data_IF_664554564620
#
_entry.id   IF_664554564620
#
_cell.length_a   1.000
_cell.length_b   1.000
_cell.length_c   1.000
_cell.angle_alpha   90.00
_cell.angle_beta   90.00
_cell.angle_gamma   90.00
#
_symmetry.space_group_name_H-M   'P 1'
#
loop_
_entity.id
_entity.type
_entity.pdbx_description
1 polymer ?
#
# COMPACT_ATOMS: atom_id res chain seq x y z
N UNK A 1 -47.20 -45.59 -94.04
CA UNK A 1 -46.67 -44.89 -95.44
C UNK A 1 -46.83 -43.24 -94.69
N UNK A 2 -44.95 -42.88 -95.20
CA UNK A 2 -44.76 -41.66 -95.73
C UNK A 2 -45.25 -40.19 -94.73
N UNK A 3 -44.48 -39.33 -93.98
CA UNK A 3 -43.74 -38.33 -94.75
C UNK A 3 -44.50 -37.00 -94.61
N UNK A 4 -43.65 -35.55 -94.42
CA UNK A 4 -42.19 -35.50 -94.24
C UNK A 4 -42.80 -34.28 -94.30
N UNK A 5 -41.37 -32.99 -93.67
CA UNK A 5 -40.77 -31.85 -93.69
C UNK A 5 -41.87 -30.62 -93.76
N UNK A 6 -41.66 -29.86 -92.65
CA UNK A 6 -40.44 -28.83 -92.59
C UNK A 6 -39.88 -27.49 -91.42
N UNK A 7 -38.92 -28.14 -92.32
CA UNK A 7 -38.05 -27.02 -90.60
C UNK A 7 -38.27 -25.21 -90.55
N UNK A 8 -38.16 -24.71 -89.13
CA UNK A 8 -38.13 -23.77 -89.25
C UNK A 8 -37.42 -22.84 -87.99
N UNK A 9 -35.82 -22.86 -88.02
CA UNK A 9 -35.19 -22.80 -86.19
C UNK A 9 -36.02 -21.70 -85.38
N UNK A 10 -36.75 -21.82 -84.39
CA UNK A 10 -37.02 -20.88 -83.10
C UNK A 10 -35.36 -20.32 -82.59
N UNK A 11 -35.94 -18.88 -82.55
CA UNK A 11 -34.75 -18.34 -81.66
C UNK A 11 -34.65 -17.45 -80.24
N UNK A 12 -34.73 -17.89 -79.37
CA UNK A 12 -34.56 -17.99 -77.79
C UNK A 12 -34.15 -16.81 -77.37
N UNK A 13 -35.42 -15.53 -76.54
CA UNK A 13 -35.00 -14.71 -75.98
C UNK A 13 -33.89 -14.48 -75.09
N UNK A 14 -33.16 -13.25 -75.57
CA UNK A 14 -31.81 -13.07 -74.75
C UNK A 14 -32.06 -12.43 -73.05
N UNK A 15 -31.19 -13.17 -72.30
CA UNK A 15 -31.25 -12.73 -71.01
C UNK A 15 -30.97 -11.10 -69.94
N UNK A 16 -31.05 -11.19 -68.83
CA UNK A 16 -30.73 -9.52 -68.37
C UNK A 16 -29.39 -9.58 -68.38
N UNK A 17 -28.34 -8.52 -68.40
CA UNK A 17 -27.49 -8.27 -68.37
C UNK A 17 -26.90 -7.92 -66.63
N UNK A 18 -25.89 -8.71 -66.16
CA UNK A 18 -25.56 -8.51 -64.93
C UNK A 18 -25.08 -6.79 -64.23
N UNK A 19 -25.55 -7.19 -62.56
CA UNK A 19 -25.00 -6.01 -62.20
C UNK A 19 -23.63 -5.84 -61.81
N UNK A 20 -23.33 -4.38 -61.22
CA UNK A 20 -22.01 -4.69 -61.04
C UNK A 20 -21.19 -5.17 -59.19
N UNK A 21 -20.89 -6.38 -59.20
CA UNK A 21 -20.53 -6.69 -58.09
C UNK A 21 -18.86 -5.61 -57.36
N UNK A 22 -19.23 -5.10 -56.22
CA UNK A 22 -18.55 -4.70 -55.54
C UNK A 22 -17.41 -5.70 -54.63
N UNK A 23 -16.49 -5.27 -54.28
CA UNK A 23 -15.53 -6.10 -53.92
C UNK A 23 -15.84 -6.03 -52.52
N UNK A 24 -15.76 -6.95 -51.45
CA UNK A 24 -15.44 -7.02 -50.06
C UNK A 24 -14.18 -6.74 -49.75
N UNK A 25 -14.53 -5.53 -48.46
CA UNK A 25 -13.35 -5.22 -47.72
C UNK A 25 -12.68 -6.57 -47.18
N UNK A 26 -11.35 -6.17 -46.80
CA UNK A 26 -10.96 -7.49 -46.34
C UNK A 26 -10.91 -7.21 -44.66
N UNK A 27 -10.67 -8.72 -43.95
CA UNK A 27 -10.99 -8.53 -42.21
C UNK A 27 -9.72 -7.83 -42.14
N UNK A 28 -10.45 -6.49 -41.13
CA UNK A 28 -9.46 -5.81 -40.87
C UNK A 28 -9.03 -7.09 -39.29
N UNK A 29 -8.08 -7.12 -38.94
CA UNK A 29 -7.48 -7.37 -37.22
C UNK A 29 -7.80 -6.62 -36.25
N UNK A 30 -8.48 -6.60 -35.39
CA UNK A 30 -8.17 -5.48 -34.58
C UNK A 30 -7.09 -5.61 -34.32
N UNK A 31 -6.66 -3.98 -34.07
CA UNK A 31 -5.64 -4.11 -33.22
C UNK A 31 -5.52 -3.73 -31.39
N UNK A 32 -3.90 -4.51 -31.54
CA UNK A 32 -4.44 -4.99 -29.96
C UNK A 32 -4.96 -3.87 -29.26
N UNK A 33 -5.08 -3.89 -28.58
CA UNK A 33 -5.72 -3.45 -27.13
C UNK A 33 -4.57 -2.97 -26.62
N UNK A 34 -4.53 -1.49 -26.10
CA UNK A 34 -3.14 -1.13 -25.48
C UNK A 34 -3.44 -1.97 -23.84
N UNK A 35 -1.93 -2.74 -23.32
CA UNK A 35 -2.43 -3.16 -22.19
C UNK A 35 -2.39 -1.87 -21.11
N UNK A 36 -3.66 -2.90 -20.63
CA UNK A 36 -3.81 -1.61 -18.83
C UNK A 36 -2.56 -1.18 -18.58
N UNK A 37 -1.98 0.46 -18.83
CA UNK A 37 -1.14 0.66 -18.06
C UNK A 37 -1.07 0.67 -16.49
N UNK A 38 -0.34 0.02 -15.88
CA UNK A 38 -0.35 -0.17 -14.68
C UNK A 38 -0.19 0.97 -14.05
N UNK A 39 -0.92 1.00 -13.17
CA UNK A 39 -1.92 2.11 -12.45
C UNK A 39 -0.51 2.43 -11.48
N UNK A 40 0.29 4.30 -11.72
CA UNK A 40 0.57 4.95 -10.89
C UNK A 40 0.65 4.92 -9.45
N UNK A 41 2.06 4.73 -8.80
CA UNK A 41 1.53 5.43 -7.48
C UNK A 41 1.59 7.06 -7.16
N UNK A 42 1.04 7.11 -6.51
CA UNK A 42 0.06 8.63 -6.20
C UNK A 42 0.72 8.53 -5.05
N UNK A 43 1.04 10.36 -4.59
CA UNK A 43 1.60 11.04 -3.20
C UNK A 43 0.51 11.42 -2.53
N UNK A 44 0.12 10.95 -1.09
CA UNK A 44 -0.90 11.67 -0.04
C UNK A 44 -0.13 13.00 0.58
N UNK A 45 -1.11 13.74 0.14
CA UNK A 45 -1.01 15.03 0.24
C UNK A 45 -2.03 16.18 1.51
N UNK A 46 -2.03 16.53 2.69
CA UNK A 46 -2.68 17.21 3.42
C UNK A 46 -2.44 18.51 4.20
N UNK A 47 -3.36 19.82 3.05
CA UNK A 47 -2.81 20.98 3.85
C UNK A 47 -2.78 21.15 4.93
N UNK A 48 -3.30 20.68 6.22
CA UNK A 48 -2.77 20.67 7.47
C UNK A 48 -1.78 20.25 8.02
N UNK A 49 -1.08 19.25 7.14
CA UNK A 49 0.21 18.70 7.66
C UNK A 49 1.46 18.35 7.00
N UNK A 50 2.69 18.80 7.21
CA UNK A 50 3.77 18.84 6.59
C UNK A 50 3.86 17.19 5.96
N UNK A 51 3.28 16.11 6.63
CA UNK A 51 3.19 14.59 6.57
C UNK A 51 3.02 14.13 4.76
N UNK A 52 3.90 13.60 4.01
CA UNK A 52 3.26 13.04 3.10
C UNK A 52 4.35 11.75 2.71
N UNK A 53 3.30 10.75 1.77
CA UNK A 53 4.10 9.41 1.52
C UNK A 53 3.01 8.90 0.18
N UNK A 54 3.88 8.28 -0.22
CA UNK A 54 3.36 7.29 -1.66
C UNK A 54 1.91 6.09 -0.85
N UNK A 55 1.03 6.23 -1.96
CA UNK A 55 -0.13 5.52 -1.94
C UNK A 55 0.55 4.59 -3.36
N UNK A 56 -0.01 2.92 -2.68
CA UNK A 56 0.05 2.04 -3.96
C UNK A 56 -1.20 2.15 -4.62
N UNK A 57 -0.94 1.83 -6.02
CA UNK A 57 -2.31 1.70 -6.95
C UNK A 57 -3.47 0.83 -6.02
N UNK A 58 -5.16 1.39 -6.04
CA UNK A 58 -5.80 0.76 -5.81
C UNK A 58 -6.23 0.93 -4.15
N UNK A 59 -4.60 1.60 -3.27
CA UNK A 59 -5.00 1.74 -2.43
C UNK A 59 -5.56 3.07 -2.09
N UNK A 60 -5.90 3.27 -0.44
CA UNK A 60 -6.79 4.98 -0.44
C UNK A 60 -6.44 5.40 1.32
N UNK A 61 -6.39 6.41 1.26
CA UNK A 61 -6.00 7.10 2.81
C UNK A 61 -7.57 8.02 3.21
N UNK A 62 -7.47 7.21 4.44
CA UNK A 62 -9.31 8.31 5.21
C UNK A 62 -8.07 8.62 6.06
N UNK A 63 -8.87 9.94 6.59
CA UNK A 63 -8.88 10.17 7.94
C UNK A 63 -9.64 9.70 8.64
N UNK A 64 -9.02 9.58 10.01
CA UNK A 64 -9.31 8.24 11.02
C UNK A 64 -10.45 9.16 11.70
N UNK A 65 -11.38 8.56 12.09
CA UNK A 65 -12.31 9.13 13.85
C UNK A 65 -11.67 9.69 15.27
N UNK A 66 -10.38 9.17 14.97
CA UNK A 66 -9.83 9.81 16.23
C UNK A 66 -8.89 11.09 16.08
N UNK A 67 -8.90 11.65 14.88
CA UNK A 67 -8.47 12.81 14.37
C UNK A 67 -9.24 13.69 15.23
N UNK A 68 -8.14 14.91 15.70
CA UNK A 68 -9.05 16.11 16.38
C UNK A 68 -8.18 17.54 15.95
N UNK A 69 -8.69 17.81 14.58
CA UNK A 69 -8.08 19.19 14.06
C UNK A 69 -8.07 20.01 14.84
N UNK A 70 -8.89 20.67 15.59
CA UNK A 70 -9.10 21.64 16.54
C UNK A 70 -7.91 21.56 17.27
N UNK A 71 -7.35 20.35 17.67
CA UNK A 71 -6.10 20.59 18.31
C UNK A 71 -4.99 19.77 17.32
N UNK A 72 -4.99 20.33 16.51
CA UNK A 72 -4.29 20.09 15.41
C UNK A 72 -3.38 18.15 15.22
N UNK A 73 -4.29 17.37 16.10
CA UNK A 73 -4.51 16.10 16.29
C UNK A 73 -4.51 15.18 14.71
N UNK A 74 -3.66 15.26 14.06
CA UNK A 74 -4.14 14.40 12.52
C UNK A 74 -3.72 13.11 12.41
N UNK A 75 -4.80 12.24 12.39
CA UNK A 75 -4.29 10.69 12.02
C UNK A 75 -5.46 9.94 10.83
N UNK A 76 -4.51 9.45 9.82
CA UNK A 76 -4.72 9.21 8.13
C UNK A 76 -4.06 7.54 7.89
N UNK A 77 -5.36 6.86 8.22
CA UNK A 77 -5.67 5.34 7.82
C UNK A 77 -5.61 5.05 6.38
N UNK A 78 -3.93 4.45 5.93
CA UNK A 78 -4.04 3.43 4.82
C UNK A 78 -4.49 2.42 4.46
N UNK A 79 -5.54 2.60 3.55
CA UNK A 79 -6.37 1.40 3.96
C UNK A 79 -5.86 0.44 1.97
N UNK A 80 -5.98 -1.20 1.95
CA UNK A 80 -5.45 -1.71 0.98
C UNK A 80 -6.85 -1.71 -0.10
N UNK A 81 -6.93 -2.07 -0.63
CA UNK A 81 -7.72 -2.44 -2.37
C UNK A 81 -9.16 -2.96 -1.62
N UNK A 82 -8.43 -4.23 -0.98
CA UNK A 82 -9.58 -4.69 -0.35
C UNK A 82 -10.56 -4.05 1.08
N UNK A 83 -10.05 -2.23 1.28
CA UNK A 83 -10.05 -1.63 2.14
C UNK A 83 -9.61 -1.92 3.75
N UNK A 84 -9.11 -2.84 4.17
CA UNK A 84 -8.35 -3.52 5.29
C UNK A 84 -7.06 -2.13 5.40
N UNK A 85 -7.01 -1.40 6.90
CA UNK A 85 -6.13 -0.70 7.46
C UNK A 85 -4.95 -1.61 7.50
N UNK A 86 -3.89 -0.76 6.94
CA UNK A 86 -2.81 -1.55 6.37
C UNK A 86 -1.58 -0.81 7.76
N UNK A 87 -1.53 0.72 7.19
CA UNK A 87 -0.83 1.82 8.62
C UNK A 87 -1.77 3.02 8.75
N UNK A 88 -0.92 3.75 10.14
CA UNK A 88 -1.65 5.06 10.41
C UNK A 88 -0.18 5.73 10.12
N UNK A 89 -0.65 6.80 9.49
CA UNK A 89 0.07 8.44 9.52
C UNK A 89 -0.90 9.24 10.47
N UNK A 90 0.12 9.52 11.54
CA UNK A 90 -0.42 10.17 12.82
C UNK A 90 0.54 11.66 13.24
N UNK A 91 0.14 12.60 13.32
CA UNK A 91 1.14 14.14 14.11
C UNK A 91 0.24 14.77 15.05
N UNK A 92 1.59 15.07 15.77
CA UNK A 92 1.19 15.66 16.81
C UNK A 92 0.83 14.46 18.23
N UNK A 93 1.16 13.14 18.18
CA UNK A 93 1.15 12.82 18.73
C UNK A 93 1.17 12.85 19.86
N UNK A 94 -0.07 12.89 21.45
CA UNK A 94 -0.28 13.01 22.50
C UNK A 94 -0.57 12.23 23.62
N UNK A 95 -0.82 12.31 24.41
CA UNK A 95 -1.19 11.61 25.53
C UNK A 95 -1.05 10.00 25.75
N UNK A 96 0.71 10.34 25.40
CA UNK A 96 1.31 8.83 25.34
C UNK A 96 1.41 8.34 27.00
N UNK A 97 0.88 7.02 26.77
CA UNK A 97 0.87 6.44 28.53
C UNK A 97 0.82 4.90 28.16
N UNK A 98 0.43 4.81 29.37
CA UNK A 98 0.34 2.94 29.82
C UNK A 98 0.84 2.33 31.44
N UNK A 99 0.09 1.33 32.03
CA UNK A 99 0.61 1.03 32.98
C UNK A 99 1.73 -0.29 32.13
N UNK A 100 2.50 -0.76 33.56
CA UNK A 100 3.93 -1.95 33.13
C UNK A 100 3.39 -2.56 34.05
N UNK A 101 2.53 -3.06 33.94
CA UNK A 101 2.52 -4.13 35.18
C UNK A 101 2.67 -6.00 35.02
N UNK A 102 4.16 -6.19 34.91
CA UNK A 102 4.28 -7.68 34.58
C UNK A 102 4.71 -8.15 33.63
N UNK A 103 4.65 -7.02 32.22
CA UNK A 103 5.06 -7.29 30.64
C UNK A 103 6.13 -7.58 30.51
N UNK A 104 6.88 -8.71 30.28
CA UNK A 104 7.95 -9.01 29.89
C UNK A 104 8.22 -9.58 28.40
N UNK A 105 8.42 -9.09 27.57
CA UNK A 105 8.78 -9.50 26.43
C UNK A 105 10.31 -9.66 25.45
N UNK A 106 11.10 -10.47 25.06
CA UNK A 106 11.72 -10.04 23.93
C UNK A 106 11.62 -9.77 22.60
N UNK A 107 11.99 -8.47 22.34
CA UNK A 107 12.16 -7.92 20.99
C UNK A 107 13.07 -8.31 20.56
N UNK A 108 12.86 -8.65 19.04
CA UNK A 108 14.35 -8.85 18.03
C UNK A 108 13.67 -8.12 17.06
N UNK A 109 14.46 -7.21 16.28
CA UNK A 109 14.39 -6.17 15.02
C UNK A 109 15.18 -7.44 14.08
N UNK A 110 14.26 -7.41 13.23
CA UNK A 110 14.49 -8.73 11.92
C UNK A 110 15.07 -7.95 10.91
N UNK A 111 14.11 -6.71 10.95
CA UNK A 111 15.23 -5.60 9.64
C UNK A 111 14.93 -4.10 10.11
N UNK A 112 16.07 -3.60 10.33
CA UNK A 112 15.98 -1.80 10.60
C UNK A 112 17.07 -0.92 9.30
N UNK A 113 16.38 -0.70 8.69
CA UNK A 113 16.74 0.28 7.39
C UNK A 113 16.74 1.57 7.92
N UNK A 114 18.58 2.18 7.74
CA UNK A 114 18.15 4.10 8.16
C UNK A 114 17.94 4.63 7.21
N UNK A 115 17.23 5.68 6.78
CA UNK A 115 17.21 6.60 6.11
C UNK A 115 16.26 7.97 6.46
N UNK A 116 17.37 8.89 4.82
CA UNK A 116 16.15 10.23 5.35
C UNK A 116 15.36 10.49 5.09
N UNK A 117 14.31 11.51 6.10
CA UNK A 117 13.24 11.87 5.78
C UNK A 117 13.41 12.67 5.28
N UNK A 118 13.05 13.40 4.63
CA UNK A 118 12.38 15.02 4.14
C UNK A 118 11.65 15.91 4.55
N UNK A 119 12.40 17.17 4.97
CA UNK A 119 11.96 18.00 6.00
C UNK A 119 11.97 17.45 7.66
N UNK A 120 12.47 16.17 7.79
CA UNK A 120 12.73 16.14 9.99
C UNK A 120 14.15 16.84 9.82
N UNK A 121 13.51 17.57 10.66
CA UNK A 121 14.89 18.15 12.49
C UNK A 121 14.18 17.75 13.64
N UNK A 122 15.49 16.82 13.80
CA UNK A 122 15.21 16.03 15.13
C UNK A 122 14.79 16.80 16.39
N UNK A 123 14.22 16.55 17.48
CA UNK A 123 14.04 17.09 18.44
C UNK A 123 15.65 17.30 19.71
N UNK A 124 15.45 17.97 19.96
CA UNK A 124 16.73 18.65 20.37
C UNK A 124 15.89 18.86 22.25
N UNK A 125 16.71 17.72 23.33
CA UNK A 125 16.05 18.11 24.94
C UNK A 125 16.22 16.62 25.02
N UNK A 126 15.11 16.40 26.68
CA UNK A 126 14.82 15.11 27.06
C UNK A 126 14.06 13.96 26.04
N UNK A 127 13.56 14.59 24.38
CA UNK A 127 13.05 13.98 23.82
C UNK A 127 13.60 14.09 22.85
N UNK A 128 14.85 14.03 22.67
CA UNK A 128 16.19 13.55 21.49
C UNK A 128 15.72 12.27 20.91
N UNK A 129 15.70 11.72 19.46
CA UNK A 129 16.14 10.63 18.86
C UNK A 129 17.24 10.05 19.80
N UNK A 130 17.13 8.61 19.37
CA UNK A 130 18.51 7.71 20.40
C UNK A 130 18.91 7.07 18.76
N UNK A 131 18.30 6.91 17.70
CA UNK A 131 18.93 6.74 16.23
C UNK A 131 18.64 7.53 15.74
N UNK A 132 19.21 7.76 14.52
CA UNK A 132 18.74 8.02 13.24
C UNK A 132 17.54 7.28 12.41
N UNK A 133 16.25 8.05 12.01
CA UNK A 133 14.76 7.45 11.20
C UNK A 133 15.30 6.78 10.99
N UNK A 134 14.96 5.17 10.75
CA UNK A 134 14.76 3.80 10.30
C UNK A 134 13.65 3.47 10.09
N UNK A 135 13.27 3.11 8.95
CA UNK A 135 12.51 2.36 8.77
C UNK A 135 13.00 0.79 9.78
N UNK A 136 11.86 -0.07 10.30
CA UNK A 136 11.74 -1.06 11.18
C UNK A 136 10.71 -2.30 10.80
N UNK A 137 11.51 -3.67 10.77
CA UNK A 137 10.09 -4.80 11.20
C UNK A 137 11.02 -5.15 12.31
N UNK A 138 9.75 -5.46 13.42
CA UNK A 138 10.35 -5.85 14.73
C UNK A 138 9.75 -6.81 15.21
N UNK A 139 9.56 -8.25 15.57
CA UNK A 139 8.80 -8.64 16.33
C UNK A 139 9.20 -9.21 17.55
N UNK A 140 8.25 -9.04 19.02
CA UNK A 140 8.21 -9.17 19.79
C UNK A 140 7.83 -10.58 20.40
N UNK A 141 8.06 -11.00 21.36
CA UNK A 141 8.00 -12.50 21.66
C UNK A 141 7.53 -12.43 23.53
N UNK A 142 5.99 -12.61 23.39
CA UNK A 142 5.59 -12.34 25.35
C UNK A 142 5.88 -13.53 26.11
N UNK A 143 6.11 -13.43 27.14
CA UNK A 143 6.36 -14.54 27.75
C UNK A 143 4.73 -15.06 28.25
N UNK A 144 3.52 -14.21 29.06
CA UNK A 144 2.66 -14.71 28.77
C UNK A 144 1.42 -15.25 27.94
N UNK A 145 1.97 -14.59 26.65
CA UNK A 145 1.02 -14.72 25.46
C UNK A 145 1.63 -15.63 24.38
N UNK A 146 2.07 -16.50 23.91
CA UNK A 146 2.43 -17.91 22.80
C UNK A 146 2.24 -16.75 21.82
N UNK A 147 3.30 -17.53 20.65
CA UNK A 147 3.14 -16.46 19.57
C UNK A 147 3.97 -15.46 19.21
N UNK A 148 4.06 -14.59 18.55
CA UNK A 148 5.11 -13.87 17.70
C UNK A 148 4.49 -12.67 17.24
N UNK A 149 4.85 -11.29 17.50
CA UNK A 149 3.76 -10.20 17.43
C UNK A 149 4.79 -9.16 16.62
N UNK A 150 4.12 -8.94 15.54
CA UNK A 150 5.21 -8.38 14.51
C UNK A 150 4.50 -6.51 14.14
N UNK A 151 5.61 -5.62 13.89
CA UNK A 151 5.36 -4.43 13.99
C UNK A 151 6.10 -3.88 12.58
N UNK A 152 5.83 -3.22 11.63
CA UNK A 152 6.33 -2.27 10.46
C UNK A 152 6.19 -0.92 11.10
N UNK A 153 7.29 0.15 11.21
CA UNK A 153 7.03 1.41 11.33
C UNK A 153 8.41 2.22 10.69
N UNK A 154 8.26 3.63 11.13
CA UNK A 154 9.46 4.37 10.51
C UNK A 154 9.35 4.72 12.37
N UNK A 155 10.40 4.66 13.00
CA UNK A 155 11.10 5.20 14.43
C UNK A 155 12.20 5.72 14.14
N UNK A 156 12.60 6.53 15.06
CA UNK A 156 13.94 7.00 15.95
C UNK A 156 14.68 6.94 17.23
N UNK A 157 13.94 5.45 18.20
CA UNK A 157 13.93 5.31 19.14
C UNK A 157 14.14 3.79 19.33
N UNK A 158 14.93 3.61 20.07
CA UNK A 158 15.41 2.24 20.29
C UNK A 158 14.03 1.34 20.64
N UNK A 159 13.50 0.11 20.77
CA UNK A 159 12.34 -0.25 21.78
C UNK A 159 13.05 -1.25 22.90
N UNK A 160 11.68 -0.62 23.43
CA UNK A 160 11.85 -1.23 24.78
C UNK A 160 11.55 -2.49 24.91
N UNK A 161 13.10 -3.08 26.08
CA UNK A 161 12.29 -4.42 26.32
C UNK A 161 11.53 -4.55 26.99
N UNK A 162 10.98 -3.96 28.57
CA UNK A 162 10.36 -3.81 28.84
C UNK A 162 8.77 -3.33 29.09
N UNK A 163 7.64 -3.44 29.07
CA UNK A 163 6.58 -3.20 28.94
C UNK A 163 6.13 -3.06 27.67
N UNK A 164 6.10 -1.62 27.43
CA UNK A 164 5.80 -1.48 25.43
C UNK A 164 6.54 -0.43 25.12
N UNK A 165 6.43 -0.25 23.65
CA UNK A 165 7.67 0.71 23.28
C UNK A 165 6.59 1.70 21.90
N UNK A 166 6.67 2.59 21.87
CA UNK A 166 6.03 3.65 20.52
C UNK A 166 6.89 3.76 19.05
N UNK A 167 5.94 2.99 18.32
CA UNK A 167 6.86 3.19 16.56
C UNK A 167 6.28 5.06 16.85
N UNK A 168 7.72 5.89 16.73
CA UNK A 168 7.35 7.19 16.15
C UNK A 168 9.36 7.47 15.98
N UNK A 169 8.76 9.03 15.29
CA UNK A 169 9.63 9.65 15.32
C UNK A 169 9.76 11.03 15.77
N UNK A 170 10.76 11.85 16.60
CA UNK A 170 10.71 13.08 17.35
C UNK A 170 11.32 14.03 16.90
N UNK A 171 10.25 15.02 16.15
CA UNK A 171 10.94 15.95 15.50
C UNK A 171 10.81 17.08 16.34
N UNK A 172 11.29 18.46 16.25
CA UNK A 172 11.42 19.49 16.75
C UNK A 172 10.00 20.06 17.03
N UNK A 173 8.96 20.19 16.03
CA UNK A 173 7.75 20.51 16.48
C UNK A 173 6.54 19.51 16.95
N UNK A 174 6.86 18.02 17.11
CA UNK A 174 5.87 17.51 17.05
C UNK A 174 6.20 15.78 17.14
N UNK A 175 5.32 14.94 17.65
CA UNK A 175 5.96 13.84 17.53
C UNK A 175 4.67 13.00 16.61
N UNK A 176 5.16 12.21 15.77
CA UNK A 176 4.96 11.62 14.59
C UNK A 176 4.80 10.37 14.38
N UNK A 177 4.13 9.38 14.25
CA UNK A 177 3.99 8.20 13.91
C UNK A 177 3.50 7.51 12.38
N UNK A 178 4.70 6.98 11.63
CA UNK A 178 3.90 6.01 10.86
C UNK A 178 4.33 4.91 10.77
N UNK A 179 3.41 3.76 10.98
CA UNK A 179 3.37 2.84 11.31
C UNK A 179 2.05 2.15 11.33
N UNK A 180 2.29 0.52 11.46
CA UNK A 180 0.92 -0.57 12.07
C UNK A 180 0.22 -0.07 12.84
N UNK A 181 1.08 -0.14 14.19
CA UNK A 181 0.65 0.38 14.95
C UNK A 181 1.27 1.43 15.83
N UNK A 182 0.54 1.86 16.53
CA UNK A 182 1.74 3.27 17.28
C UNK A 182 2.20 2.93 18.86
N UNK A 183 1.73 2.08 19.50
CA UNK A 183 2.00 1.19 20.69
C UNK A 183 1.79 -0.43 20.54
N UNK A 184 3.74 -0.94 20.75
CA UNK A 184 3.56 -2.09 20.18
C UNK A 184 3.50 -3.41 21.15
N UNK A 185 3.10 -3.76 21.48
CA UNK A 185 2.18 -5.12 22.90
C UNK A 185 1.94 -6.38 22.30
N UNK A 186 2.00 -6.78 22.47
CA UNK A 186 1.46 -8.38 22.43
C UNK A 186 -0.21 -8.40 22.15
N UNK A 187 -0.55 -7.58 22.65
CA UNK A 187 -2.40 -7.46 22.43
C UNK A 187 -2.77 -6.54 20.97
N UNK A 188 -1.42 -5.85 20.92
CA UNK A 188 -2.03 -4.53 20.00
C UNK A 188 -1.33 -4.99 18.57
N UNK A 189 -0.54 -5.85 18.66
CA UNK A 189 0.66 -5.95 17.16
C UNK A 189 -0.38 -6.30 15.96
N UNK A 190 -0.47 -6.06 14.96
CA UNK A 190 -1.77 -6.19 13.63
C UNK A 190 -0.80 -7.36 13.38
N UNK A 191 -0.13 -8.03 13.11
CA UNK A 191 1.01 -8.92 12.73
C UNK A 191 1.40 -9.93 13.60
N UNK A 192 0.66 -11.11 13.46
CA UNK A 192 1.08 -12.88 14.48
C UNK A 192 1.36 -13.22 13.30
N UNK A 193 2.72 -14.46 13.53
CA UNK A 193 3.51 -15.41 13.43
C UNK A 193 3.14 -16.23 14.55
N UNK A 194 3.54 -17.69 14.16
CA UNK A 194 3.46 -18.96 14.46
C UNK A 194 4.83 -19.37 14.98
N UNK A 195 6.15 -18.74 14.11
CA UNK A 195 7.42 -19.09 14.38
C UNK A 195 8.63 -17.80 13.73
N UNK A 196 9.72 -18.15 14.19
CA UNK A 196 10.28 -16.60 13.76
C UNK A 196 10.62 -17.13 11.98
N UNK A 197 10.42 -18.08 11.55
CA UNK A 197 10.61 -18.64 10.32
C UNK A 197 9.74 -17.75 9.21
N UNK A 198 8.38 -17.60 10.01
CA UNK A 198 7.04 -17.21 9.52
C UNK A 198 7.34 -15.55 9.06
N UNK A 199 7.64 -15.66 10.47
CA UNK A 199 8.32 -13.71 10.55
C UNK A 199 9.31 -13.25 9.27
N UNK A 200 10.29 -14.28 8.70
CA UNK A 200 11.17 -13.72 8.32
C UNK A 200 11.10 -14.15 6.58
N UNK A 201 10.05 -15.53 6.82
CA UNK A 201 9.06 -15.44 5.32
C UNK A 201 8.82 -14.30 4.73
N UNK A 202 7.54 -13.81 5.67
CA UNK A 202 6.63 -12.71 5.46
C UNK A 202 7.84 -11.17 4.47
N UNK A 203 9.02 -11.10 5.25
CA UNK A 203 9.91 -10.11 4.45
C UNK A 203 10.65 -10.68 3.00
N UNK A 204 9.61 -11.40 2.45
CA UNK A 204 9.74 -12.18 1.19
C UNK A 204 8.15 -11.77 0.59
N UNK A 205 7.60 -11.23 1.24
CA UNK A 205 5.99 -11.21 0.14
C UNK A 205 5.87 -9.50 -0.52
N UNK A 206 4.97 -9.49 -1.47
CA UNK A 206 4.48 -8.59 -1.96
C UNK A 206 4.29 -7.28 -0.75
N UNK A 207 3.70 -8.16 0.01
CA UNK A 207 2.85 -7.10 1.17
C UNK A 207 3.69 -6.39 2.04
N UNK A 208 4.67 -6.70 2.19
CA UNK A 208 5.81 -6.08 3.02
C UNK A 208 6.82 -5.34 2.41
N UNK A 209 7.12 -6.03 0.65
CA UNK A 209 7.60 -4.66 -0.30
C UNK A 209 7.07 -3.51 -0.45
N UNK A 210 5.69 -3.38 -0.35
CA UNK A 210 4.81 -2.50 -0.62
C UNK A 210 4.58 -1.09 0.51
N UNK A 211 4.72 -2.29 1.72
CA UNK A 211 4.52 -1.18 2.79
C UNK A 211 5.62 -0.80 3.19
N UNK A 212 6.53 -1.42 3.07
CA UNK A 212 8.32 -1.11 3.11
C UNK A 212 8.09 0.33 2.31
N UNK A 213 8.33 0.35 0.89
CA UNK A 213 8.27 1.41 0.26
C UNK A 213 7.35 2.25 0.79
N UNK A 214 5.87 2.26 1.48
CA UNK A 214 5.44 3.25 1.70
C UNK A 214 6.04 3.99 2.41
N UNK A 215 6.38 3.34 3.67
CA UNK A 215 7.00 3.55 4.98
C UNK A 215 8.38 4.80 4.59
N UNK A 216 9.33 4.42 3.72
CA UNK A 216 10.13 4.62 3.04
C UNK A 216 10.35 5.72 2.49
N UNK A 217 8.90 6.10 1.98
CA UNK A 217 8.47 7.22 1.07
C UNK A 217 7.96 8.60 2.25
N UNK A 218 7.83 8.36 3.36
CA UNK A 218 7.58 9.13 4.49
C UNK A 218 8.45 10.95 3.67
N UNK A 219 7.99 11.57 3.96
CA UNK A 219 8.42 13.07 4.23
C UNK A 219 7.91 14.03 5.31
N UNK A 220 8.21 15.09 5.73
CA UNK A 220 7.89 16.07 6.56
C UNK A 220 7.85 17.08 6.15
N UNK A 221 8.29 17.75 4.87
CA UNK A 221 8.15 18.84 3.68
C UNK A 221 7.31 18.84 2.88
N UNK A 222 6.21 18.24 3.06
CA UNK A 222 4.78 18.00 1.93
C UNK A 222 4.04 19.08 2.19
#
# INVERSE_FOLDING_TARGET
MAGGLLAGCAQEPAEPAPTPTTPAPAPTTPAPEPAPTEAAWERFVDPRTPGSFEIPPGWSVVESEESEPEHELLKFDLLDSAGTKQLTYARKVMGLGGGCAGMSHTVTELETTPFEIPGYVANTGDYAPEISPSFTFTVLEDAGRPGLYGTLAVRDGLPATECFFYNMVRTEDALVSFADTLKVTAYDAPRQFATMDEARNYMATEEDATLKRVLLSLRLDG
#
